data_IF_419273193507
#
_entry.id   IF_419273193507
#
_cell.length_a   1.000
_cell.length_b   1.000
_cell.length_c   1.000
_cell.angle_alpha   90.00
_cell.angle_beta   90.00
_cell.angle_gamma   90.00
#
_symmetry.space_group_name_H-M   'P 1'
#
loop_
_entity.id
_entity.type
_entity.pdbx_description
1 polymer ?
#
# COMPACT_ATOMS: atom_id res chain seq x y z
N UNK A 1 13.02 -6.55 -1.07
CA UNK A 1 12.68 -6.18 -2.93
C UNK A 1 11.51 -6.63 -3.54
N UNK A 2 11.34 -8.10 -3.76
CA UNK A 2 10.04 -8.61 -4.41
C UNK A 2 8.94 -9.01 -3.94
N UNK A 3 8.99 -8.35 -2.26
CA UNK A 3 7.66 -8.61 -1.91
C UNK A 3 6.69 -7.93 -2.39
N UNK A 4 6.44 -6.78 -2.41
CA UNK A 4 5.62 -5.71 -2.96
C UNK A 4 5.22 -6.32 -4.20
N UNK A 5 6.12 -6.75 -5.14
CA UNK A 5 5.41 -6.99 -6.84
C UNK A 5 4.41 -7.92 -6.91
N UNK A 6 4.33 -8.83 -5.72
CA UNK A 6 3.34 -9.75 -5.85
C UNK A 6 2.30 -9.82 -4.49
N UNK A 7 2.12 -8.54 -3.89
CA UNK A 7 0.69 -8.00 -3.51
C UNK A 7 -0.09 -8.00 -4.33
N UNK A 8 -1.57 -8.53 -4.09
CA UNK A 8 -1.87 -9.33 -2.28
C UNK A 8 -1.72 -10.23 -2.15
N UNK A 9 -1.31 -11.01 -3.07
CA UNK A 9 -0.31 -12.89 -3.10
C UNK A 9 -0.04 -13.28 -1.62
N UNK A 10 1.07 -12.55 -1.38
CA UNK A 10 1.56 -12.88 0.11
C UNK A 10 1.06 -12.53 1.16
N UNK A 11 -0.26 -11.77 1.09
CA UNK A 11 -0.97 -11.80 2.00
C UNK A 11 -1.61 -12.93 3.00
N UNK A 12 -1.30 -13.79 2.25
CA UNK A 12 -1.34 -15.23 2.52
C UNK A 12 -0.84 -15.81 3.61
N UNK A 13 0.23 -15.32 3.56
CA UNK A 13 1.52 -16.08 4.23
C UNK A 13 1.23 -16.31 5.68
N UNK A 14 1.55 -17.15 6.59
CA UNK A 14 1.19 -17.75 7.86
C UNK A 14 1.35 -16.83 8.85
N UNK A 15 2.50 -15.47 8.76
CA UNK A 15 2.55 -14.75 9.79
C UNK A 15 2.04 -13.30 9.31
N UNK A 16 1.09 -13.65 8.34
CA UNK A 16 0.13 -12.26 8.44
C UNK A 16 -1.02 -12.70 8.97
N UNK A 17 -1.09 -11.60 9.68
CA UNK A 17 -2.38 -10.71 10.05
C UNK A 17 -3.34 -9.67 9.63
N UNK A 18 -4.59 -9.96 9.62
CA UNK A 18 -5.61 -9.21 8.68
C UNK A 18 -6.84 -8.87 9.51
N UNK A 19 -6.72 -7.42 9.71
CA UNK A 19 -7.86 -6.74 10.66
C UNK A 19 -8.11 -5.59 9.42
N UNK A 20 -9.73 -5.75 9.70
CA UNK A 20 -10.71 -4.95 8.81
C UNK A 20 -11.04 -3.98 9.71
N UNK A 21 -10.68 -3.27 9.16
CA UNK A 21 -11.02 -1.16 9.58
C UNK A 21 -12.09 -0.14 8.81
N UNK A 22 -13.37 -1.32 8.27
CA UNK A 22 -14.04 -0.33 7.69
C UNK A 22 -13.37 0.36 6.60
N UNK A 23 -14.47 1.08 5.76
CA UNK A 23 -14.58 1.63 4.62
C UNK A 23 -13.69 3.06 4.87
N UNK A 24 -13.01 3.79 3.99
CA UNK A 24 -12.70 5.19 3.54
C UNK A 24 -12.59 5.36 2.34
N UNK A 25 -13.12 7.17 1.98
CA UNK A 25 -13.19 7.33 0.92
C UNK A 25 -11.99 8.31 0.46
N UNK A 26 -11.49 7.67 -0.71
CA UNK A 26 -10.91 8.41 -1.35
C UNK A 26 -10.80 9.31 -2.67
N UNK A 27 -11.07 10.72 -2.79
CA UNK A 27 -11.11 11.27 -3.91
C UNK A 27 -12.77 10.72 -4.82
N UNK A 28 -13.78 10.69 -4.18
CA UNK A 28 -14.94 10.59 -3.63
C UNK A 28 -15.48 9.15 -4.54
N UNK A 29 -14.14 7.89 -3.99
CA UNK A 29 -14.69 6.87 -4.09
C UNK A 29 -14.42 5.91 -2.95
N UNK A 30 -15.05 4.43 -2.75
CA UNK A 30 -15.26 4.18 -1.49
C UNK A 30 -14.19 2.96 -1.63
N UNK A 31 -13.48 2.95 -0.17
CA UNK A 31 -12.60 1.78 -0.64
C UNK A 31 -12.76 0.81 0.98
N UNK A 32 -12.25 0.29 1.15
CA UNK A 32 -12.21 -1.25 1.98
C UNK A 32 -11.13 -1.08 2.43
N UNK A 33 -10.41 -0.89 3.88
CA UNK A 33 -9.20 -0.90 4.76
C UNK A 33 -8.61 -1.82 5.66
N UNK A 34 -7.81 -2.33 4.91
CA UNK A 34 -7.30 -3.94 5.59
C UNK A 34 -6.15 -3.15 5.93
N UNK A 35 -5.76 -3.39 7.60
CA UNK A 35 -4.71 -3.70 8.26
C UNK A 35 -3.85 -5.15 8.09
N UNK A 36 -2.67 -4.51 8.09
CA UNK A 36 -1.79 -5.76 8.07
C UNK A 36 -0.70 -5.86 8.90
N UNK A 37 -0.23 -6.49 9.62
CA UNK A 37 0.64 -6.77 10.83
C UNK A 37 1.08 -8.07 10.84
N UNK A 38 2.73 -8.17 11.16
CA UNK A 38 3.10 -9.50 11.51
C UNK A 38 3.20 -10.48 12.21
N UNK A 39 3.21 -11.32 12.92
CA UNK A 39 3.95 -11.79 13.77
C UNK A 39 5.33 -12.15 14.49
N UNK A 40 5.23 -11.95 16.17
CA UNK A 40 6.95 -11.70 16.67
C UNK A 40 7.82 -12.72 15.96
N UNK A 41 7.10 -14.26 16.46
CA UNK A 41 7.96 -15.51 16.34
C UNK A 41 8.71 -15.55 14.78
N UNK A 42 7.51 -15.50 13.29
CA UNK A 42 7.69 -15.41 12.27
C UNK A 42 8.60 -14.15 11.07
N UNK A 43 8.02 -13.26 12.13
CA UNK A 43 8.65 -11.72 11.16
C UNK A 43 9.79 -11.36 10.87
N UNK A 44 11.08 -11.86 11.93
CA UNK A 44 11.91 -11.47 11.35
C UNK A 44 12.37 -9.92 12.21
N UNK A 45 13.45 -9.07 11.50
CA UNK A 45 13.47 -7.83 11.92
C UNK A 45 12.19 -6.88 12.12
N UNK A 46 11.44 -7.13 10.78
CA UNK A 46 10.46 -6.24 10.29
C UNK A 46 8.95 -6.71 11.36
N UNK A 47 8.90 -7.11 12.22
CA UNK A 47 8.11 -7.40 12.95
C UNK A 47 7.04 -5.83 13.28
N UNK A 48 7.96 -4.87 13.41
CA UNK A 48 7.08 -3.67 13.59
C UNK A 48 6.42 -2.88 12.42
N UNK A 49 6.42 -3.28 11.42
CA UNK A 49 6.46 -2.58 10.06
C UNK A 49 4.64 -3.06 10.06
N UNK A 50 3.76 -2.52 9.84
CA UNK A 50 2.09 -1.96 9.67
C UNK A 50 1.92 -1.70 8.25
N UNK A 51 0.85 -2.24 7.32
CA UNK A 51 0.37 -2.23 6.34
C UNK A 51 -1.02 -1.82 6.22
N UNK A 52 -1.57 -0.87 5.63
CA UNK A 52 -2.71 -0.50 5.71
C UNK A 52 -3.08 -0.68 3.93
N UNK A 53 -3.97 -1.64 3.31
CA UNK A 53 -4.34 -1.34 1.61
C UNK A 53 -5.84 -1.05 1.96
N UNK A 54 -5.81 0.36 0.94
CA UNK A 54 -7.52 0.42 0.54
C UNK A 54 -7.67 -0.49 -0.73
N UNK A 55 -8.88 -1.28 -0.56
CA UNK A 55 -9.32 -2.37 -2.01
C UNK A 55 -10.54 -0.91 -2.08
N UNK A 56 -10.55 -1.41 -3.64
CA UNK A 56 -11.84 -0.56 -4.57
C UNK A 56 -13.31 -1.57 -4.09
N UNK A 57 -14.07 -0.94 -3.69
CA UNK A 57 -15.50 -1.32 -2.86
C UNK A 57 -16.19 -1.82 -4.29
N UNK A 58 -16.19 -1.12 -5.59
CA UNK A 58 -16.49 -1.73 -6.48
C UNK A 58 -15.81 -2.87 -7.42
N UNK A 59 -14.71 -2.33 -8.16
CA UNK A 59 -13.76 -3.69 -8.73
C UNK A 59 -12.66 -4.01 -8.37
N UNK A 60 -12.64 -4.40 -6.61
CA UNK A 60 -12.44 -5.41 -6.13
C UNK A 60 -10.33 -5.26 -6.07
N UNK A 61 -9.78 -4.02 -7.04
CA UNK A 61 -8.77 -4.22 -6.86
C UNK A 61 -7.76 -3.34 -5.73
N UNK A 62 -6.59 -3.55 -5.34
CA UNK A 62 -6.08 -2.83 -4.45
C UNK A 62 -5.37 -1.43 -5.13
N UNK A 63 -5.67 -0.84 -4.59
CA UNK A 63 -5.00 0.71 -5.55
C UNK A 63 -4.21 1.61 -4.42
N UNK A 64 -4.55 1.82 -3.43
CA UNK A 64 -3.58 2.41 -2.20
C UNK A 64 -2.83 1.62 -1.24
N UNK A 65 -2.16 2.04 -0.73
CA UNK A 65 -0.94 1.48 0.10
C UNK A 65 -0.59 2.28 0.85
N UNK A 66 -0.64 2.16 2.30
CA UNK A 66 0.11 2.91 3.08
C UNK A 66 1.20 1.90 4.31
N UNK A 67 2.14 2.41 4.34
CA UNK A 67 3.29 1.28 5.60
C UNK A 67 4.25 2.31 6.46
N UNK A 68 4.43 1.53 7.73
CA UNK A 68 5.48 1.90 8.11
C UNK A 68 7.13 0.97 8.21
N UNK A 69 7.86 1.89 8.14
CA UNK A 69 9.25 1.05 8.00
C UNK A 69 10.23 1.79 9.42
N UNK A 70 10.64 0.36 9.23
CA UNK A 70 12.04 0.90 10.80
C UNK A 70 13.58 1.30 10.08
N UNK A 71 13.77 1.00 9.33
CA UNK A 71 15.17 0.94 9.06
C UNK A 71 15.58 2.34 8.32
N UNK A 72 16.62 2.66 8.46
CA UNK A 72 17.28 4.17 8.44
C UNK A 72 16.69 5.16 8.63
N UNK A 73 16.30 5.09 10.20
CA UNK A 73 15.95 6.17 10.60
C UNK A 73 14.33 5.87 10.71
N UNK A 74 13.72 5.14 10.05
CA UNK A 74 12.48 5.30 10.08
C UNK A 74 11.48 5.97 9.03
N UNK A 75 9.78 5.60 8.88
CA UNK A 75 8.95 6.78 8.32
C UNK A 75 7.94 6.03 8.21
N UNK A 76 7.34 6.90 7.93
CA UNK A 76 5.68 6.24 7.06
C UNK A 76 5.52 6.50 5.72
N UNK A 77 5.00 6.21 4.75
CA UNK A 77 4.56 6.27 3.20
C UNK A 77 3.04 6.09 3.08
N UNK A 78 2.73 6.84 1.58
CA UNK A 78 1.63 6.66 1.27
C UNK A 78 2.01 6.65 -0.59
N UNK A 79 1.45 5.41 -0.57
CA UNK A 79 1.54 5.70 -2.60
C UNK A 79 0.16 5.88 -2.69
N UNK A 80 -0.09 6.35 -3.65
CA UNK A 80 -1.28 6.85 -4.67
C UNK A 80 -0.87 5.96 -6.35
N UNK A 81 -1.83 5.24 -6.79
CA UNK A 81 -1.38 5.04 -8.28
C UNK A 81 -1.38 5.79 -9.37
N UNK A 82 -0.79 5.55 -9.98
CA UNK A 82 -0.66 5.72 -11.41
C UNK A 82 -0.73 5.19 -12.48
N UNK A 83 -0.89 5.71 -13.69
CA UNK A 83 -0.59 5.16 -15.09
C UNK A 83 -1.16 3.62 -14.65
N UNK A 84 -2.20 3.47 -14.36
CA UNK A 84 -2.51 1.46 -14.43
C UNK A 84 -3.30 0.81 -15.65
N UNK A 85 -2.54 -0.51 -15.65
CA UNK A 85 -2.60 -1.16 -16.82
C UNK A 85 -2.63 -2.00 -16.79
N UNK A 86 -3.44 -2.82 -17.78
CA UNK A 86 -3.33 -4.28 -17.98
C UNK A 86 -2.42 -4.89 -18.49
N UNK A 87 -0.90 -5.87 -18.62
CA UNK A 87 -0.47 -6.36 -19.16
C UNK A 87 -0.19 -7.86 -19.14
N UNK A 88 -0.64 -8.38 -20.26
CA UNK A 88 -0.92 -10.01 -20.32
C UNK A 88 -2.19 -10.28 -19.41
N UNK A 89 -2.63 -9.98 -18.94
CA UNK A 89 -3.93 -10.21 -17.98
C UNK A 89 -3.23 -9.95 -16.69
N UNK A 90 -2.45 -9.32 -16.23
CA UNK A 90 -1.69 -8.98 -15.17
C UNK A 90 -1.78 -7.23 -14.48
N UNK A 91 -2.56 -6.83 -13.94
CA UNK A 91 -2.46 -5.06 -13.33
C UNK A 91 -1.64 -4.42 -13.17
N UNK A 92 -1.07 -3.79 -13.53
CA UNK A 92 0.25 -3.41 -12.82
C UNK A 92 -0.01 -1.79 -12.62
N UNK A 93 0.23 -1.48 -11.24
CA UNK A 93 0.43 0.08 -11.40
C UNK A 93 1.59 0.89 -11.08
N UNK A 94 1.93 2.18 -11.61
CA UNK A 94 3.07 3.17 -11.34
C UNK A 94 2.62 3.97 -9.93
N UNK A 95 3.45 4.02 -8.97
CA UNK A 95 3.15 5.09 -8.04
C UNK A 95 3.71 6.31 -7.59
N UNK A 96 2.65 7.53 -7.07
CA UNK A 96 3.15 8.49 -6.44
C UNK A 96 3.48 8.27 -5.03
N UNK A 97 4.47 8.29 -4.44
CA UNK A 97 4.69 7.70 -3.06
C UNK A 97 5.10 9.20 -2.15
N UNK A 98 4.17 8.74 -1.03
CA UNK A 98 3.94 10.30 -0.07
C UNK A 98 4.48 10.26 1.13
N UNK A 99 4.96 10.66 2.08
CA UNK A 99 4.95 11.22 3.13
C UNK A 99 4.17 12.17 3.76
N UNK A 100 3.69 11.89 5.30
CA UNK A 100 2.71 13.02 6.30
C UNK A 100 4.02 13.77 6.74
N UNK A 101 3.41 14.78 6.78
CA UNK A 101 3.69 16.17 7.52
C UNK A 101 3.93 16.23 9.17
N UNK A 102 2.94 15.33 9.66
CA UNK A 102 3.04 15.04 11.31
C UNK A 102 2.87 13.63 11.26
N UNK A 103 3.95 13.67 11.98
CA UNK A 103 4.53 12.09 12.54
C UNK A 103 3.53 11.11 13.59
N UNK A 104 2.27 12.45 13.78
CA UNK A 104 1.22 11.45 14.87
C UNK A 104 -0.09 10.85 14.08
N UNK A 105 0.39 11.07 12.99
CA UNK A 105 -1.43 10.66 11.64
C UNK A 105 -1.16 9.35 11.99
N UNK A 106 -2.05 8.27 12.03
CA UNK A 106 -1.88 7.04 11.75
C UNK A 106 -2.24 6.81 10.69
N UNK A 107 -1.61 5.50 10.27
CA UNK A 107 -1.69 4.83 8.94
C UNK A 107 -3.07 4.57 8.47
N UNK A 108 -3.59 4.32 8.95
CA UNK A 108 -5.09 3.79 8.56
C UNK A 108 -6.12 5.43 7.92
N UNK A 109 -5.32 6.82 8.57
CA UNK A 109 -5.83 7.98 8.43
C UNK A 109 -5.24 8.51 7.29
N UNK A 110 -4.00 7.86 6.48
CA UNK A 110 -3.42 8.29 5.60
C UNK A 110 -4.20 9.10 4.23
N UNK A 111 -5.46 8.12 3.88
CA UNK A 111 -6.46 8.77 2.74
C UNK A 111 -7.40 9.84 3.19
N UNK A 112 -7.29 9.99 4.23
CA UNK A 112 -8.27 11.44 4.94
C UNK A 112 -6.96 12.86 4.31
N UNK A 113 -5.97 12.75 4.67
CA UNK A 113 -4.61 13.40 4.65
C UNK A 113 -4.24 13.67 2.85
N UNK A 114 -4.46 12.30 2.38
CA UNK A 114 -4.31 12.49 0.78
C UNK A 114 -5.37 13.46 0.14
N UNK A 115 -6.53 13.01 0.77
CA UNK A 115 -7.52 13.94 0.14
C UNK A 115 -7.41 15.51 0.23
N UNK A 116 -7.01 15.49 1.64
CA UNK A 116 -6.80 17.01 2.23
C UNK A 116 -5.58 17.98 1.37
N UNK A 117 -4.85 17.19 0.62
CA UNK A 117 -3.49 17.31 0.09
C UNK A 117 -2.39 17.94 0.90
N UNK A 118 -2.43 17.32 2.32
CA UNK A 118 -1.32 17.90 3.26
C UNK A 118 -0.41 16.57 2.88
N UNK A 119 -0.71 15.59 2.73
CA UNK A 119 0.67 14.83 2.41
C UNK A 119 2.25 15.15 0.81
N UNK A 120 2.75 15.10 1.55
CA UNK A 120 4.07 16.09 0.37
C UNK A 120 4.61 14.46 -0.42
N UNK A 121 4.68 14.90 -1.27
CA UNK A 121 5.17 13.71 -2.67
C UNK A 121 6.67 14.13 -2.62
N UNK A 122 7.29 12.55 -2.42
CA UNK A 122 8.44 12.49 -1.99
C UNK A 122 9.10 11.92 -3.60
N UNK A 123 8.97 11.13 -4.01
CA UNK A 123 9.10 10.22 -5.29
C UNK A 123 8.33 9.95 -6.13
N UNK A 124 8.64 9.10 -7.57
CA UNK A 124 7.71 8.57 -8.22
C UNK A 124 8.46 7.22 -8.41
N UNK A 125 7.27 5.62 -8.43
CA UNK A 125 7.65 4.69 -9.05
C UNK A 125 7.33 4.12 -9.85
N UNK A 126 8.06 4.03 -11.01
CA UNK A 126 7.56 3.74 -12.33
C UNK A 126 8.01 2.53 -12.84
N UNK A 127 7.21 1.73 -13.24
CA UNK A 127 7.06 0.53 -13.70
C UNK A 127 8.05 0.79 -15.53
N UNK A 128 8.90 0.80 -15.94
CA UNK A 128 9.43 0.87 -17.24
C UNK A 128 9.93 -0.53 -18.05
N UNK A 129 9.74 -0.60 -19.40
CA UNK A 129 9.85 -1.74 -19.75
C UNK A 129 8.93 -3.14 -19.73
N UNK A 130 7.97 -3.03 -19.56
CA UNK A 130 7.06 -3.98 -18.59
C UNK A 130 6.93 -5.16 -19.99
N UNK A 131 7.31 -6.38 -19.34
CA UNK A 131 6.82 -7.66 -20.32
C UNK A 131 6.40 -8.74 -19.79
N UNK A 132 5.15 -9.35 -20.43
CA UNK A 132 4.62 -10.74 -19.51
C UNK A 132 4.87 -11.80 -20.91
N UNK A 133 5.49 -12.64 -20.34
CA UNK A 133 5.63 -13.52 -21.18
C UNK A 133 4.52 -14.73 -20.70
N UNK A 134 3.48 -15.50 -21.37
CA UNK A 134 2.56 -16.61 -20.68
C UNK A 134 3.30 -17.87 -21.11
N UNK A 135 3.47 -19.18 -20.68
CA UNK A 135 4.10 -20.33 -20.95
C UNK A 135 3.18 -20.80 -22.06
#
# INVERSE_FOLDING_TARGET
>A
MAYFALLPYRLNDPAVNKTYLGTGEIKDELYHKILITFNQEQGGDDYSDQFVYWIHAKDMTMEYLAYSYHTDGGGKRFRAPINVRTVGGIRFADYDNYQQVDDSVKLEDYHKEYNQGSLKLLSKIALENLHVQTP
#
